data_IF_455101492374
#
_entry.id   IF_455101492374
#
_cell.length_a   1.000
_cell.length_b   1.000
_cell.length_c   1.000
_cell.angle_alpha   90.00
_cell.angle_beta   90.00
_cell.angle_gamma   90.00
#
_symmetry.space_group_name_H-M   'P 1'
#
loop_
_entity.id
_entity.type
_entity.pdbx_description
1 polymer ?
#
# COMPACT_ATOMS: atom_id res chain seq x y z
N UNK A 1 1.19 -2.01 18.49
CA UNK A 1 0.52 -1.11 17.78
C UNK A 1 -1.05 -2.58 17.54
N UNK A 2 -2.07 -2.12 17.55
CA UNK A 2 -2.87 -3.35 17.05
C UNK A 2 -3.37 -3.53 15.36
N UNK A 3 -2.73 -4.51 14.53
CA UNK A 3 -2.46 -4.21 13.39
C UNK A 3 -3.71 -4.79 12.66
N UNK A 4 -4.61 -5.90 13.69
CA UNK A 4 -5.62 -6.33 13.22
C UNK A 4 -6.75 -5.09 12.96
N UNK A 5 -6.90 -4.79 14.59
CA UNK A 5 -8.13 -3.51 14.51
C UNK A 5 -7.61 -2.17 13.29
N UNK A 6 -6.42 -2.32 13.85
CA UNK A 6 -6.16 -1.14 11.96
C UNK A 6 -6.50 -1.60 10.84
N UNK A 7 -6.62 -2.71 10.48
CA UNK A 7 -6.80 -3.33 9.64
C UNK A 7 -8.44 -3.29 8.85
N UNK A 8 -9.34 -3.27 10.38
CA UNK A 8 -10.72 -4.02 10.41
C UNK A 8 -11.52 -1.94 10.52
N UNK A 9 -10.85 -1.32 10.85
CA UNK A 9 -11.11 0.03 11.39
C UNK A 9 -11.27 1.25 9.91
N UNK A 10 -12.31 0.70 9.13
CA UNK A 10 -12.59 1.49 7.90
C UNK A 10 -13.02 2.97 7.73
N UNK A 11 -12.42 4.10 7.42
CA UNK A 11 -12.93 5.50 7.57
C UNK A 11 -14.34 5.40 6.13
N UNK A 12 -14.56 6.42 6.42
CA UNK A 12 -15.64 7.00 5.21
C UNK A 12 -15.27 7.68 4.51
N UNK A 13 -14.71 6.65 3.47
CA UNK A 13 -13.76 7.26 2.23
C UNK A 13 -14.46 7.98 1.42
N UNK A 14 -13.68 9.04 0.81
CA UNK A 14 -14.43 9.80 -0.31
C UNK A 14 -13.92 9.22 -2.07
N UNK A 15 -14.87 8.40 -2.54
CA UNK A 15 -15.16 7.98 -3.79
C UNK A 15 -14.55 8.59 -5.37
N UNK A 16 -13.50 7.74 -6.33
CA UNK A 16 -13.38 8.35 -6.93
C UNK A 16 -13.75 7.28 -8.07
N UNK A 17 -14.83 7.71 -8.76
CA UNK A 17 -15.91 6.78 -9.79
C UNK A 17 -14.76 6.36 -11.38
N UNK A 18 -13.39 7.42 -11.09
CA UNK A 18 -12.93 7.23 -12.42
C UNK A 18 -11.62 6.19 -12.75
N UNK A 19 -11.04 6.05 -11.30
CA UNK A 19 -9.87 4.56 -11.29
C UNK A 19 -10.26 3.85 -10.17
N UNK A 20 -11.28 3.93 -9.65
CA UNK A 20 -11.49 3.00 -8.25
C UNK A 20 -10.67 3.21 -6.99
N UNK A 21 -9.87 4.65 -7.06
CA UNK A 21 -8.94 5.06 -6.49
C UNK A 21 -9.92 6.00 -4.97
N UNK A 22 -10.46 5.19 -4.35
CA UNK A 22 -11.22 5.51 -3.07
C UNK A 22 -10.10 5.86 -1.56
N UNK A 23 -10.26 6.72 -0.98
CA UNK A 23 -9.43 7.18 -0.22
C UNK A 23 -10.11 8.22 1.10
N UNK A 24 -9.21 7.90 2.43
CA UNK A 24 -9.62 9.45 3.33
C UNK A 24 -8.60 9.52 3.96
N UNK A 25 -8.91 10.96 4.56
CA UNK A 25 -7.61 11.59 5.43
C UNK A 25 -8.45 12.01 6.89
N UNK A 26 -7.87 12.23 7.76
CA UNK A 26 -8.35 12.46 8.96
C UNK A 26 -7.52 12.65 10.00
N UNK A 27 -7.64 13.50 11.12
CA UNK A 27 -6.88 13.44 12.17
C UNK A 27 -7.22 12.91 13.39
N UNK A 28 -6.27 12.76 14.31
CA UNK A 28 -6.82 11.56 15.44
C UNK A 28 -5.55 12.38 16.71
N UNK A 29 -5.55 12.89 17.67
CA UNK A 29 -4.14 13.80 18.48
C UNK A 29 -3.44 14.37 17.69
N UNK A 30 -2.55 13.67 17.67
CA UNK A 30 -1.23 14.33 16.65
C UNK A 30 -0.83 13.62 15.69
N UNK A 31 -1.81 12.75 15.01
CA UNK A 31 -1.75 11.63 14.25
C UNK A 31 -2.52 11.87 12.84
N UNK A 32 -1.98 12.03 11.66
CA UNK A 32 -2.93 12.51 10.18
C UNK A 32 -2.65 11.07 10.08
N UNK A 33 -3.98 10.26 9.72
CA UNK A 33 -3.87 9.10 8.84
C UNK A 33 -4.05 9.35 7.69
N UNK A 34 -3.37 8.67 6.63
CA UNK A 34 -4.18 8.41 5.20
C UNK A 34 -4.15 7.25 4.49
N UNK A 35 -5.70 6.76 4.27
CA UNK A 35 -5.91 5.28 4.31
C UNK A 35 -6.54 5.50 2.75
N UNK A 36 -6.07 4.16 2.02
CA UNK A 36 -6.70 4.21 0.58
C UNK A 36 -7.20 2.69 0.53
N UNK A 37 -8.48 3.04 -0.17
CA UNK A 37 -9.42 1.11 -0.10
C UNK A 37 -8.49 0.91 -1.18
N UNK A 38 -8.85 -0.93 -1.23
CA UNK A 38 -8.36 -1.85 -2.54
C UNK A 38 -9.39 -1.85 -3.06
N UNK A 39 -9.44 -2.50 -4.62
CA UNK A 39 -10.26 -2.44 -5.63
C UNK A 39 -11.19 -3.60 -5.30
N UNK A 40 -12.71 -3.39 -5.40
CA UNK A 40 -13.87 -4.00 -5.18
C UNK A 40 -13.87 -5.36 -6.30
N UNK A 41 -13.16 -5.06 -7.13
CA UNK A 41 -12.74 -5.88 -8.38
C UNK A 41 -11.56 -6.55 -8.24
N UNK A 42 -11.08 -7.66 -7.39
CA UNK A 42 -10.36 -8.29 -7.13
C UNK A 42 -9.62 -9.40 -8.24
N UNK A 43 -10.27 -9.76 -8.90
CA UNK A 43 -9.66 -10.47 -10.41
C UNK A 43 -9.39 -9.70 -10.78
N UNK A 44 -10.13 -8.62 -11.66
CA UNK A 44 -9.39 -7.35 -12.93
C UNK A 44 -7.80 -6.47 -12.46
N UNK A 45 -8.35 -6.48 -11.13
CA UNK A 45 -7.06 -5.75 -10.50
C UNK A 45 -5.62 -6.71 -10.44
N UNK A 46 -6.43 -8.13 -10.49
CA UNK A 46 -4.73 -8.98 -10.63
C UNK A 46 -4.38 -8.74 -11.79
N UNK A 47 -5.88 -9.13 -13.17
CA UNK A 47 -5.00 -8.84 -14.51
C UNK A 47 -4.47 -7.64 -14.58
N UNK A 48 -5.00 -6.60 -14.59
CA UNK A 48 -4.30 -5.36 -14.80
C UNK A 48 -2.36 -5.14 -13.99
N UNK A 49 -2.22 -6.13 -13.08
CA UNK A 49 -1.26 -6.15 -11.93
C UNK A 49 0.17 -6.79 -13.15
N UNK A 50 -0.28 -7.38 -14.56
CA UNK A 50 0.61 -7.86 -15.32
C UNK A 50 0.63 -7.07 -16.31
N UNK A 51 0.27 -5.63 -16.65
CA UNK A 51 0.42 -4.73 -17.37
C UNK A 51 0.83 -3.76 -17.04
N UNK A 52 2.26 -2.88 -18.07
CA UNK A 52 2.82 -1.82 -18.16
C UNK A 52 3.40 -0.99 -17.16
N UNK A 53 4.36 -0.09 -17.20
CA UNK A 53 5.67 0.71 -16.50
C UNK A 53 5.41 1.82 -16.86
N UNK A 54 5.76 2.47 -15.84
CA UNK A 54 5.39 4.22 -16.54
C UNK A 54 6.39 4.54 -15.55
N UNK A 55 7.73 5.79 -15.86
CA UNK A 55 8.35 7.05 -14.55
C UNK A 55 7.66 7.70 -13.95
N UNK A 56 8.37 7.18 -12.29
CA UNK A 56 8.02 8.51 -11.51
C UNK A 56 9.34 9.15 -11.83
N UNK A 57 9.30 10.62 -11.34
CA UNK A 57 10.27 11.19 -10.85
C UNK A 57 9.95 11.95 -9.75
N UNK A 58 11.30 11.45 -8.51
CA UNK A 58 11.33 11.46 -7.35
C UNK A 58 11.23 12.84 -7.33
N UNK A 59 10.94 13.63 -6.06
CA UNK A 59 11.54 14.72 -5.85
C UNK A 59 12.55 15.63 -5.74
N UNK A 60 13.61 14.40 -5.62
CA UNK A 60 15.09 15.19 -5.28
C UNK A 60 15.93 14.97 -6.80
N UNK A 61 14.53 14.82 -7.86
CA UNK A 61 15.31 14.94 -9.30
C UNK A 61 15.77 13.90 -10.05
N UNK A 62 16.01 12.58 -9.09
CA UNK A 62 15.84 11.20 -9.60
C UNK A 62 15.07 10.49 -10.25
N UNK A 63 14.57 9.71 -10.78
CA UNK A 63 13.84 8.90 -11.79
C UNK A 63 13.62 7.49 -11.34
N UNK A 64 12.53 7.05 -11.17
CA UNK A 64 12.65 5.88 -10.84
C UNK A 64 11.27 4.97 -12.03
N UNK A 65 11.32 3.97 -11.90
CA UNK A 65 10.02 3.31 -12.77
C UNK A 65 8.94 2.09 -11.52
N UNK A 66 7.71 3.33 -11.86
CA UNK A 66 6.86 2.49 -11.04
C UNK A 66 5.99 1.96 -11.95
N UNK A 67 4.91 1.24 -11.10
CA UNK A 67 3.91 0.63 -12.04
C UNK A 67 2.84 1.29 -12.38
N UNK A 68 2.23 1.43 -14.07
CA UNK A 68 1.44 2.40 -14.38
C UNK A 68 0.48 2.48 -14.15
N UNK A 69 -0.47 1.42 -13.60
CA UNK A 69 -1.50 1.50 -13.13
C UNK A 69 -1.64 2.56 -11.67
N UNK A 70 -0.58 1.68 -10.44
CA UNK A 70 -0.63 2.24 -9.04
C UNK A 70 -0.72 3.57 -9.34
N UNK A 71 0.31 3.91 -10.31
CA UNK A 71 0.76 5.46 -10.55
C UNK A 71 -0.61 6.68 -11.39
N UNK A 72 -0.61 5.78 -11.79
CA UNK A 72 -2.60 6.55 -12.43
C UNK A 72 -3.26 6.58 -11.42
N UNK A 73 -3.54 5.15 -10.81
CA UNK A 73 -4.83 5.83 -9.24
C UNK A 73 -4.33 6.82 -8.22
N UNK A 74 -3.38 6.17 -7.79
CA UNK A 74 -2.33 7.46 -6.66
C UNK A 74 -2.81 8.81 -7.38
N UNK A 75 -2.11 9.15 -8.55
CA UNK A 75 -2.13 11.10 -9.31
C UNK A 75 -3.20 10.94 -9.85
N UNK A 76 -4.64 10.20 -9.70
CA UNK A 76 -5.87 10.97 -10.10
C UNK A 76 -6.22 11.19 -8.69
N UNK A 77 -5.82 11.14 -7.12
CA UNK A 77 -6.51 11.76 -6.13
C UNK A 77 -5.08 12.67 -5.20
N UNK A 78 -4.02 12.47 -5.54
CA UNK A 78 -2.99 13.36 -5.36
C UNK A 78 -3.18 14.18 -4.72
N UNK A 79 -3.29 15.35 -5.78
CA UNK A 79 -3.68 16.45 -4.79
C UNK A 79 -4.80 17.02 -3.96
N UNK A 80 -5.56 16.03 -4.18
CA UNK A 80 -6.97 16.32 -3.17
C UNK A 80 -6.54 15.88 -1.63
N UNK A 81 -5.71 14.68 -1.74
CA UNK A 81 -5.07 13.86 -0.44
C UNK A 81 -3.94 15.06 0.05
N UNK A 82 -2.71 15.38 -0.69
CA UNK A 82 -1.83 16.47 -0.45
C UNK A 82 -2.46 17.63 0.40
N UNK A 83 -3.56 18.36 -0.53
CA UNK A 83 -4.24 19.69 0.36
C UNK A 83 -5.38 19.14 1.40
N UNK A 84 -5.72 18.25 1.53
CA UNK A 84 -6.24 18.02 2.92
C UNK A 84 -5.76 17.75 3.89
N UNK A 85 -3.89 17.01 3.48
CA UNK A 85 -3.23 16.77 4.48
C UNK A 85 -2.69 18.15 5.07
N UNK A 86 -2.68 18.92 4.06
CA UNK A 86 -1.82 20.21 4.48
C UNK A 86 -2.97 21.23 5.18
N UNK A 87 -4.09 20.84 5.14
CA UNK A 87 -5.52 21.60 6.25
C UNK A 87 -5.64 21.10 7.57
N UNK A 88 -5.16 20.07 7.68
CA UNK A 88 -4.71 19.34 8.92
C UNK A 88 -3.77 19.64 9.32
N UNK A 89 -2.71 19.51 8.76
CA UNK A 89 -1.44 19.45 9.88
C UNK A 89 -0.77 20.41 10.47
N UNK A 90 -0.39 20.29 11.79
CA UNK A 90 0.12 21.49 12.59
C UNK A 90 1.70 20.83 13.07
N UNK A 91 2.27 21.95 13.10
CA UNK A 91 3.81 21.71 13.77
C UNK A 91 3.88 20.58 14.68
N UNK A 92 4.45 19.45 14.55
CA UNK A 92 4.66 18.17 15.23
C UNK A 92 3.49 17.02 14.76
N UNK A 93 2.85 17.56 14.21
CA UNK A 93 2.14 15.94 13.78
C UNK A 93 3.33 15.20 13.04
N UNK A 94 2.57 13.81 13.21
CA UNK A 94 3.03 12.41 12.49
C UNK A 94 2.17 12.36 11.97
N UNK A 95 2.46 11.11 10.67
CA UNK A 95 1.53 10.84 9.49
C UNK A 95 1.61 9.25 9.50
N UNK A 96 0.73 8.64 9.54
CA UNK A 96 0.22 7.24 9.00
C UNK A 96 -0.62 6.86 7.86
N UNK A 97 0.72 6.06 7.08
CA UNK A 97 -0.04 5.81 6.00
C UNK A 97 -1.04 4.17 5.84
N UNK A 98 -1.89 4.39 5.21
CA UNK A 98 -2.52 2.52 5.10
C UNK A 98 -3.29 2.42 3.89
N UNK A 99 -2.99 1.22 3.37
CA UNK A 99 -3.64 0.44 2.61
C UNK A 99 -3.80 -1.00 2.51
N UNK A 100 -4.68 -1.78 1.58
CA UNK A 100 -5.05 -2.76 1.59
C UNK A 100 -4.93 -3.11 0.04
N UNK A 101 -4.22 -4.31 -0.46
CA UNK A 101 -4.13 -4.52 -2.10
C UNK A 101 -3.72 -3.58 -2.91
N UNK A 102 -4.73 -2.85 -4.14
CA UNK A 102 -4.32 -1.60 -4.75
C UNK A 102 -4.09 -0.59 -3.96
N UNK A 103 -4.71 -0.14 -2.87
CA UNK A 103 -4.81 0.68 -2.06
C UNK A 103 -3.48 0.51 -1.18
N UNK A 104 -3.08 -0.42 -0.86
CA UNK A 104 -1.58 -0.79 -0.32
C UNK A 104 -0.46 -0.37 -1.26
N UNK A 105 -0.27 -0.17 -2.43
CA UNK A 105 0.87 0.28 -3.66
C UNK A 105 0.32 1.58 -3.77
N UNK A 106 -1.03 1.92 -3.37
CA UNK A 106 -1.08 3.60 -3.19
C UNK A 106 -0.86 4.33 -2.65
N UNK A 107 -0.89 3.53 -0.66
CA UNK A 107 0.06 4.21 0.31
C UNK A 107 1.56 4.03 0.10
N UNK A 108 2.27 3.23 -0.66
CA UNK A 108 3.59 2.88 -0.92
C UNK A 108 4.10 4.56 -1.86
N UNK A 109 3.44 4.77 -2.76
CA UNK A 109 3.49 6.20 -3.46
C UNK A 109 3.35 7.13 -2.53
N UNK A 110 2.33 7.16 -1.85
CA UNK A 110 2.15 8.24 -1.20
C UNK A 110 3.05 8.92 0.17
N UNK A 111 3.45 7.17 0.69
CA UNK A 111 4.99 7.59 1.23
C UNK A 111 6.17 8.38 1.08
N UNK A 112 6.26 8.20 -0.19
CA UNK A 112 7.53 8.89 -0.77
C UNK A 112 6.86 10.57 -1.00
N UNK A 113 5.55 10.75 -1.46
CA UNK A 113 5.16 12.21 -1.89
C UNK A 113 4.84 12.87 -0.16
N UNK A 114 3.96 12.30 0.20
CA UNK A 114 3.66 12.91 1.61
C UNK A 114 5.50 13.23 2.41
N UNK A 115 5.91 12.22 2.52
CA UNK A 115 7.19 12.58 3.02
C UNK A 115 8.25 13.69 2.88
N UNK A 116 8.25 13.82 1.33
CA UNK A 116 9.17 14.76 0.71
C UNK A 116 8.01 15.85 0.96
N UNK A 117 6.57 16.17 0.90
CA UNK A 117 6.29 17.39 1.10
C UNK A 117 6.23 18.00 2.74
N UNK A 118 5.63 17.31 3.64
CA UNK A 118 6.36 17.75 4.56
C UNK A 118 7.47 17.51 5.69
N UNK A 119 8.43 16.86 4.90
CA UNK A 119 10.15 17.00 5.57
C UNK A 119 10.46 15.98 6.53
N UNK A 120 9.28 14.83 7.06
CA UNK A 120 9.38 13.94 7.98
C UNK A 120 9.47 12.67 7.65
N UNK A 121 10.04 11.40 8.27
CA UNK A 121 9.84 10.38 7.72
C UNK A 121 7.93 9.49 8.23
N UNK A 122 6.95 9.15 8.02
CA UNK A 122 5.79 8.74 8.37
C UNK A 122 6.06 7.24 8.60
N UNK A 123 4.70 6.58 9.43
CA UNK A 123 4.24 5.56 9.92
C UNK A 123 3.73 4.82 8.20
N UNK A 124 4.08 3.81 7.45
CA UNK A 124 3.78 3.19 6.36
C UNK A 124 2.75 1.23 6.86
N UNK A 125 1.79 1.22 6.72
CA UNK A 125 0.89 -0.19 7.10
C UNK A 125 0.77 -0.50 5.96
N UNK A 126 1.19 -1.56 5.30
CA UNK A 126 0.27 -2.32 4.43
C UNK A 126 -0.48 -3.55 4.38
N UNK A 127 -1.11 -4.19 4.22
CA UNK A 127 -2.05 -5.46 3.77
C UNK A 127 -1.85 -5.69 2.32
N UNK A 128 -1.29 -6.62 1.87
CA UNK A 128 -1.24 -7.38 1.05
C UNK A 128 -0.75 -6.64 -0.69
N UNK A 129 -0.08 -5.30 -0.15
CA UNK A 129 0.38 -4.40 -1.14
C UNK A 129 1.06 -5.36 -2.48
N UNK A 130 0.88 -4.95 -3.70
CA UNK A 130 1.15 -5.79 -5.12
C UNK A 130 3.07 -5.16 -4.72
N UNK A 131 3.89 -5.16 -5.75
CA UNK A 131 5.35 -4.83 -6.23
C UNK A 131 5.14 -3.02 -6.91
N UNK A 132 5.90 -2.30 -6.31
CA UNK A 132 5.40 -0.91 -6.75
C UNK A 132 6.54 -0.44 -7.98
N UNK A 133 7.52 -0.55 -7.30
CA UNK A 133 8.87 -0.28 -8.06
C UNK A 133 9.52 -1.26 -8.43
N UNK A 134 10.14 -1.03 -10.08
CA UNK A 134 10.90 -2.11 -10.55
C UNK A 134 11.82 -2.34 -10.76
N UNK A 135 12.78 -1.56 -9.94
CA UNK A 135 14.28 -1.51 -9.45
C UNK A 135 14.50 -1.37 -7.75
N UNK A 136 15.27 -1.28 -7.16
CA UNK A 136 15.84 -0.56 -6.05
C UNK A 136 15.93 0.68 -5.64
N UNK A 137 16.01 1.39 -7.16
CA UNK A 137 16.13 2.60 -6.80
C UNK A 137 14.78 3.24 -6.38
N UNK A 138 13.79 2.75 -6.78
CA UNK A 138 12.45 3.00 -6.26
C UNK A 138 12.19 2.43 -4.73
N UNK A 139 12.40 1.46 -4.54
CA UNK A 139 12.50 1.03 -2.90
C UNK A 139 13.30 1.90 -1.67
N UNK A 140 14.64 2.14 -2.79
CA UNK A 140 14.94 3.36 -1.74
C UNK A 140 14.92 4.37 -1.44
N UNK A 141 13.86 4.74 -2.60
CA UNK A 141 13.47 6.59 -2.93
C UNK A 141 12.03 6.49 -1.59
N UNK A 142 11.32 5.05 -1.95
CA UNK A 142 10.25 4.97 -0.73
C UNK A 142 10.44 4.76 0.85
N UNK A 143 11.50 3.84 0.51
CA UNK A 143 12.04 3.80 2.31
C UNK A 143 12.76 5.08 3.22
N UNK A 144 13.60 5.32 2.48
CA UNK A 144 13.76 7.29 2.70
C UNK A 144 12.69 8.00 3.68
N UNK A 145 11.50 7.56 3.42
CA UNK A 145 10.63 8.50 3.80
C UNK A 145 10.20 7.81 5.25
N UNK A 146 9.89 6.23 4.88
CA UNK A 146 9.69 5.61 6.20
C UNK A 146 10.34 5.31 7.37
N UNK A 147 9.50 5.19 8.70
CA UNK A 147 9.99 4.90 9.52
C UNK A 147 10.61 3.76 10.17
N UNK A 148 11.00 3.10 11.20
CA UNK A 148 10.92 2.10 12.01
C UNK A 148 9.90 0.98 12.26
N UNK A 149 9.00 1.77 12.70
CA UNK A 149 7.24 1.27 12.66
C UNK A 149 6.84 1.03 11.39
N UNK A 150 7.39 1.06 10.21
CA UNK A 150 6.64 0.90 9.23
C UNK A 150 6.71 -1.03 8.76
N UNK A 151 5.36 -0.98 8.64
CA UNK A 151 5.53 -3.00 7.70
C UNK A 151 4.88 -3.26 6.58
N UNK A 152 5.32 -3.98 5.74
CA UNK A 152 4.59 -4.41 4.96
C UNK A 152 3.66 -5.70 4.85
N UNK A 153 2.80 -6.13 5.00
CA UNK A 153 2.31 -7.31 5.94
C UNK A 153 1.98 -8.33 4.37
N UNK A 154 2.48 -9.50 4.75
CA UNK A 154 2.44 -10.56 3.55
C UNK A 154 2.12 -12.04 4.26
N UNK A 155 0.54 -12.28 3.79
CA UNK A 155 -0.18 -13.41 4.35
C UNK A 155 -0.14 -14.75 4.32
N UNK A 156 0.69 -15.67 4.49
CA UNK A 156 0.81 -16.82 4.37
C UNK A 156 0.80 -17.35 2.43
N UNK A 157 -0.11 -17.85 2.00
CA UNK A 157 -0.57 -18.09 0.72
C UNK A 157 -0.85 -16.60 -0.42
N UNK A 158 -1.02 -15.45 0.34
CA UNK A 158 -1.28 -14.41 -0.65
C UNK A 158 -0.50 -13.98 -1.68
N UNK A 159 -0.97 -14.43 -3.11
CA UNK A 159 -0.01 -14.06 -4.67
C UNK A 159 -0.08 -12.66 -4.30
N UNK A 160 -1.12 -11.80 -4.22
CA UNK A 160 -0.51 -10.35 -4.67
C UNK A 160 0.88 -9.61 -4.25
N UNK A 161 1.88 -9.73 -3.12
CA UNK A 161 2.71 -9.35 -2.82
C UNK A 161 3.89 -9.69 -3.60
N UNK A 162 3.63 -10.67 -4.44
CA UNK A 162 5.02 -11.19 -5.38
C UNK A 162 4.60 -10.65 -6.69
N UNK A 163 3.32 -9.80 -7.05
CA UNK A 163 3.25 -9.36 -8.29
C UNK A 163 3.69 -7.91 -8.73
N UNK A 164 4.09 -7.16 -9.65
CA UNK A 164 4.60 -8.56 -10.76
C UNK A 164 6.00 -8.77 -10.39
N UNK A 165 6.20 -10.11 -10.73
CA UNK A 165 7.48 -10.62 -10.33
C UNK A 165 8.70 -10.12 -10.91
N UNK A 166 8.46 -9.52 -11.69
CA UNK A 166 9.84 -8.64 -12.10
C UNK A 166 10.13 -7.18 -11.22
N UNK A 167 9.04 -6.90 -10.37
CA UNK A 167 9.30 -6.02 -9.86
C UNK A 167 10.24 -6.10 -8.55
N UNK A 168 10.80 -5.39 -7.90
CA UNK A 168 11.42 -5.69 -6.49
C UNK A 168 10.51 -5.85 -5.45
N UNK A 169 10.92 -6.39 -4.36
CA UNK A 169 9.96 -6.45 -3.60
C UNK A 169 9.91 -5.18 -2.69
N UNK A 170 8.59 -4.90 -2.07
CA UNK A 170 8.62 -4.05 -1.31
C UNK A 170 9.54 -3.58 0.03
N UNK A 171 9.49 -2.63 0.55
CA UNK A 171 10.54 -2.53 1.82
C UNK A 171 9.63 -3.47 3.06
N UNK A 172 10.31 -3.17 3.98
CA UNK A 172 10.57 -4.00 5.41
C UNK A 172 8.82 -4.67 5.47
N UNK A 173 9.38 -5.76 4.42
CA UNK A 173 8.11 -7.01 4.56
C UNK A 173 8.11 -7.62 5.99
N UNK A 174 6.99 -8.03 6.51
CA UNK A 174 6.67 -8.90 7.26
C UNK A 174 5.92 -10.35 7.34
N UNK A 175 6.46 -11.58 7.17
CA UNK A 175 5.41 -12.57 6.61
C UNK A 175 4.66 -12.96 7.77
N UNK A 176 3.37 -13.25 7.71
CA UNK A 176 2.08 -13.54 8.95
C UNK A 176 1.50 -14.81 8.12
N UNK A 177 1.15 -15.25 9.07
CA UNK A 177 0.32 -16.59 8.92
C UNK A 177 1.52 -17.75 8.06
N UNK A 178 0.56 -18.73 7.91
CA UNK A 178 1.44 -20.12 7.00
C UNK A 178 0.84 -20.05 5.49
N UNK A 179 2.59 -20.36 4.75
CA UNK A 179 2.51 -20.41 3.50
C UNK A 179 1.90 -22.20 3.27
N UNK A 180 0.21 -22.34 2.67
CA UNK A 180 -0.58 -23.73 2.52
C UNK A 180 0.13 -24.06 1.28
N UNK A 181 0.26 -23.08 0.13
CA UNK A 181 0.65 -23.30 -1.35
C UNK A 181 1.94 -22.62 -2.31
N UNK A 182 2.07 -23.52 -3.20
CA UNK A 182 3.22 -22.77 -4.24
C UNK A 182 2.62 -21.75 -5.05
N UNK A 183 3.61 -20.99 -5.19
CA UNK A 183 2.92 -19.70 -6.23
C UNK A 183 2.29 -19.76 -7.48
N UNK A 184 2.40 -20.93 -7.99
CA UNK A 184 1.91 -21.50 -9.12
C UNK A 184 0.22 -22.03 -8.72
N UNK A 185 0.33 -22.49 -7.37
CA UNK A 185 -1.10 -22.83 -7.43
C UNK A 185 -1.52 -21.85 -6.72
N UNK A 186 -1.60 -20.90 -5.41
CA UNK A 186 -1.53 -19.58 -5.26
C UNK A 186 -2.41 -18.46 -6.70
N UNK A 187 -1.81 -18.30 -7.75
CA UNK A 187 -1.95 -18.27 -8.54
C UNK A 187 -3.11 -18.47 -9.41
N UNK A 188 -3.28 -20.01 -9.42
CA UNK A 188 -4.48 -20.60 -9.82
C UNK A 188 -5.97 -20.30 -9.35
N UNK A 189 -5.70 -19.89 -7.57
CA UNK A 189 -6.49 -19.91 -7.05
C UNK A 189 -6.92 -18.68 -7.48
N UNK A 190 -6.38 -17.53 -7.19
CA UNK A 190 -6.62 -16.14 -7.78
C UNK A 190 -7.31 -16.06 -8.88
N UNK A 191 -6.74 -16.73 -9.94
CA UNK A 191 -7.47 -16.52 -11.14
C UNK A 191 -8.93 -17.44 -11.54
N UNK A 192 -9.58 -18.42 -10.36
CA UNK A 192 -10.78 -19.63 -10.87
C UNK A 192 -11.27 -19.44 -9.31
N UNK A 193 -10.89 -18.82 -8.34
CA UNK A 193 -12.06 -18.74 -7.23
C UNK A 193 -11.60 -17.09 -6.13
N UNK A 194 -10.90 -16.49 -7.01
CA UNK A 194 -11.03 -14.97 -6.21
C UNK A 194 -10.08 -14.94 -4.86
N UNK A 195 -8.87 -15.46 -4.77
CA UNK A 195 -8.39 -15.81 -3.27
C UNK A 195 -8.21 -14.63 -2.24
N UNK A 196 -9.70 -14.86 -2.06
CA UNK A 196 -10.34 -14.19 -0.53
C UNK A 196 -9.96 -14.71 0.74
N UNK A 197 -9.09 -15.74 0.77
CA UNK A 197 -8.88 -16.09 1.97
C UNK A 197 -7.99 -16.07 2.71
N UNK A 198 -6.64 -15.68 2.08
CA UNK A 198 -5.52 -14.66 2.15
C UNK A 198 -5.15 -13.45 1.96
N UNK A 199 -5.62 -12.88 1.10
CA UNK A 199 -5.50 -11.61 0.82
C UNK A 199 -6.62 -11.24 0.97
N UNK A 200 -8.04 -11.45 1.50
CA UNK A 200 -8.75 -10.73 2.50
C UNK A 200 -8.70 -10.98 3.99
N UNK A 201 -7.87 -11.86 4.46
CA UNK A 201 -7.52 -12.50 5.99
C UNK A 201 -7.18 -11.49 6.60
N UNK A 202 -6.45 -10.80 6.56
CA UNK A 202 -5.29 -9.69 7.23
C UNK A 202 -6.56 -9.35 8.77
N UNK A 203 -7.73 -9.48 8.76
CA UNK A 203 -8.37 -9.21 10.14
C UNK A 203 -8.12 -10.07 11.13
N UNK A 204 -7.21 -11.23 10.97
CA UNK A 204 -7.21 -11.89 12.22
C UNK A 204 -6.17 -11.66 13.37
N UNK A 205 -6.65 -11.42 14.26
CA UNK A 205 -5.63 -11.35 15.34
C UNK A 205 -4.47 -12.20 15.23
N UNK A 206 -4.65 -13.54 15.17
CA UNK A 206 -3.87 -14.46 15.48
C UNK A 206 -2.45 -14.32 14.55
N UNK A 207 -2.54 -14.15 13.81
CA UNK A 207 -1.80 -13.74 12.69
C UNK A 207 -0.30 -12.62 12.98
N UNK A 208 -0.71 -12.10 14.23
CA UNK A 208 0.12 -10.82 14.50
C UNK A 208 1.17 -11.45 15.53
N UNK A 209 0.55 -12.05 16.57
CA UNK A 209 0.97 -12.85 17.62
C UNK A 209 2.54 -13.41 17.78
N UNK A 210 3.21 -13.37 16.22
CA UNK A 210 5.00 -12.98 16.80
C UNK A 210 5.36 -11.91 16.40
N UNK A 211 4.63 -11.11 15.61
CA UNK A 211 5.31 -9.71 16.23
C UNK A 211 4.62 -8.64 17.52
N UNK A 212 5.96 -8.83 18.39
CA UNK A 212 6.97 -8.32 19.21
C UNK A 212 6.82 -6.47 19.04
#
# INVERSE_FOLDING_TARGET
MNYSELYKNEPVYIKDSTYDADWAVWKDGHTIYVRFEGTKSFKDACMDLLAFQSKIKAYDGATWDAHAGFKTAYYSVRNKVLDTCYNLYEEGDKFMVLGHSLGGAMALLATEDIGWHFKQKLTLITWGAPRVAKDQNGIDAIKEYMNEDSRNFENGSDIVPTLPWWFATNPMVVHIGEAKYSNAKALKDVLFNGCKKYHCGYGNQDLYSSIA
#
